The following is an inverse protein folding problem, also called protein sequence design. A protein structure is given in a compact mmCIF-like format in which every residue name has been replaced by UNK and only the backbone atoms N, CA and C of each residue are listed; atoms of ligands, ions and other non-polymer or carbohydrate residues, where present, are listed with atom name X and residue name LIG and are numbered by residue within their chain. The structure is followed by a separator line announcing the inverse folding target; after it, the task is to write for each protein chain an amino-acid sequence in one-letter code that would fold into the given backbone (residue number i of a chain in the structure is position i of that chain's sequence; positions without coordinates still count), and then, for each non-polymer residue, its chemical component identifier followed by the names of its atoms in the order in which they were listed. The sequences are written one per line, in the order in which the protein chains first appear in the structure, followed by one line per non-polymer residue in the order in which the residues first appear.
data_IF_591070940576
#
_entry.id   IF_591070940576
#
_cell.length_a   1.000
_cell.length_b   1.000
_cell.length_c   1.000
_cell.angle_alpha   90.00
_cell.angle_beta   90.00
_cell.angle_gamma   90.00
#
_symmetry.space_group_name_H-M   'P 1'
#
loop_
_entity.id
_entity.type
_entity.pdbx_description
1 polymer ?
#
# COMPACT_ATOMS: atom_id res chain seq x y z
N UNK A 1 -9.42 -8.86 -14.35
CA UNK A 1 -8.77 -7.95 -13.45
C UNK A 1 -8.05 -8.49 -12.61
N UNK A 2 -7.12 -7.62 -12.33
CA UNK A 2 -6.06 -7.64 -11.48
C UNK A 2 -6.40 -7.68 -10.06
N UNK A 3 -5.51 -8.68 -9.25
CA UNK A 3 -5.24 -8.68 -7.78
C UNK A 3 -4.16 -8.30 -7.34
N UNK A 4 -3.93 -7.91 -5.92
CA UNK A 4 -3.59 -7.69 -5.11
C UNK A 4 -3.78 -8.29 -4.10
N UNK A 5 -2.51 -8.79 -3.20
CA UNK A 5 -2.30 -9.06 -1.55
C UNK A 5 -1.20 -7.75 -0.83
N UNK A 6 -2.59 -7.06 -0.16
CA UNK A 6 -1.76 -5.79 0.85
C UNK A 6 -1.89 -5.96 2.11
N UNK A 7 -0.75 -5.32 2.87
CA UNK A 7 -0.82 -5.61 4.17
C UNK A 7 -0.88 -3.58 4.28
N UNK A 8 -2.03 -3.69 5.61
CA UNK A 8 -2.46 -2.07 5.70
C UNK A 8 -1.43 -1.73 7.10
N UNK A 9 -1.25 -0.83 7.18
CA UNK A 9 -0.85 0.16 8.44
C UNK A 9 -1.96 0.24 9.88
N UNK A 10 -1.17 0.28 11.11
CA UNK A 10 -2.29 0.69 11.91
C UNK A 10 -3.10 2.59 11.61
N UNK A 11 -3.65 2.51 12.42
CA UNK A 11 -4.51 4.05 12.42
C UNK A 11 -3.05 5.31 12.29
N UNK A 12 -2.36 5.09 13.28
CA UNK A 12 -1.17 5.97 13.75
C UNK A 12 -0.65 5.83 12.59
N UNK A 13 -0.10 5.18 12.34
CA UNK A 13 1.01 5.15 11.16
C UNK A 13 0.50 5.36 9.57
N UNK A 14 -0.65 4.82 9.35
CA UNK A 14 -1.33 5.40 8.50
C UNK A 14 -1.43 7.33 8.53
N UNK A 15 -1.70 7.91 9.38
CA UNK A 15 -2.23 9.29 9.59
C UNK A 15 -0.28 9.77 9.20
N UNK A 16 0.53 8.85 9.97
CA UNK A 16 1.67 9.91 9.93
C UNK A 16 2.32 10.07 7.86
N UNK A 17 1.25 9.04 7.25
CA UNK A 17 1.80 8.96 5.66
C UNK A 17 1.35 9.58 4.65
N UNK A 18 0.35 9.63 5.22
CA UNK A 18 -0.93 10.62 4.65
C UNK A 18 -0.12 12.18 4.78
N UNK A 19 -0.10 12.31 6.13
CA UNK A 19 0.05 13.51 6.55
C UNK A 19 2.02 14.08 5.50
N UNK A 20 2.90 13.10 5.42
CA UNK A 20 3.90 13.19 4.85
C UNK A 20 3.32 13.19 2.86
N UNK A 21 2.30 12.97 2.91
CA UNK A 21 1.88 13.06 1.16
C UNK A 21 1.24 14.03 0.68
N UNK A 22 0.44 14.77 2.14
CA UNK A 22 -0.13 16.36 2.19
C UNK A 22 0.91 17.13 2.01
N UNK A 23 2.05 17.26 2.65
CA UNK A 23 3.39 17.98 2.43
C UNK A 23 3.85 17.87 1.13
N UNK A 24 4.03 16.52 0.02
CA UNK A 24 4.22 16.89 -1.08
C UNK A 24 3.36 17.36 -1.83
N UNK A 25 1.84 17.60 -1.43
CA UNK A 25 1.24 17.82 -2.58
C UNK A 25 1.16 19.60 -2.36
N UNK A 26 1.21 19.96 -1.10
CA UNK A 26 1.41 21.43 -0.85
C UNK A 26 2.44 22.14 -1.06
N UNK A 27 3.48 21.42 -1.75
CA UNK A 27 4.81 21.63 -2.23
C UNK A 27 5.43 21.63 -3.75
N UNK A 28 4.10 21.13 -4.01
CA UNK A 28 3.82 20.74 -5.89
C UNK A 28 5.49 19.90 -6.23
N UNK A 29 5.27 19.08 -4.93
CA UNK A 29 6.01 18.14 -5.62
C UNK A 29 5.55 16.71 -6.31
N UNK A 30 4.32 16.35 -5.45
CA UNK A 30 3.65 15.41 -6.33
C UNK A 30 1.92 15.44 -6.27
N UNK A 31 1.10 15.35 -6.81
CA UNK A 31 -0.54 15.16 -6.95
C UNK A 31 -1.14 13.94 -7.07
N UNK A 32 -0.57 13.06 -7.70
CA UNK A 32 -0.37 11.96 -7.41
C UNK A 32 -1.74 11.28 -6.33
N UNK A 33 -1.87 11.32 -4.95
CA UNK A 33 -2.79 10.72 -4.62
C UNK A 33 -3.92 11.40 -4.08
N UNK A 34 -4.04 12.69 -5.01
CA UNK A 34 -5.24 13.52 -4.95
C UNK A 34 -5.92 12.71 -6.29
N UNK A 35 -4.92 12.73 -7.25
CA UNK A 35 -5.74 12.39 -8.61
C UNK A 35 -6.04 10.57 -8.59
N UNK A 36 -5.37 10.03 -8.22
CA UNK A 36 -5.89 8.53 -8.59
C UNK A 36 -6.44 8.22 -6.85
N UNK A 37 -6.52 8.52 -5.68
CA UNK A 37 -7.08 8.53 -4.38
C UNK A 37 -5.97 6.98 -3.81
N UNK A 38 -6.17 6.71 -2.76
CA UNK A 38 -4.78 6.22 -2.27
C UNK A 38 -4.86 5.82 -0.73
N UNK A 39 -5.11 4.34 -0.26
CA UNK A 39 -4.98 3.96 1.37
C UNK A 39 -3.34 3.76 1.01
N UNK A 40 -2.73 4.12 2.54
CA UNK A 40 -1.55 3.75 2.74
C UNK A 40 -0.87 2.16 2.99
N UNK A 41 -0.71 1.44 2.08
CA UNK A 41 -0.37 0.02 1.75
C UNK A 41 0.66 -0.58 1.36
N UNK A 42 0.98 -1.49 1.81
CA UNK A 42 2.72 -2.29 1.20
C UNK A 42 2.13 -3.26 0.10
N UNK A 43 2.17 -3.01 -1.11
CA UNK A 43 1.81 -4.27 -2.23
C UNK A 43 3.11 -5.83 -1.72
N UNK A 44 2.26 -6.87 -1.12
CA UNK A 44 3.49 -7.63 -0.97
C UNK A 44 3.27 -8.81 -2.25
N UNK A 45 2.08 -8.67 -3.24
CA UNK A 45 2.11 -9.74 -4.74
C UNK A 45 1.08 -9.13 -5.00
N UNK A 46 0.96 -9.42 -6.64
CA UNK A 46 -0.16 -8.81 -7.65
C UNK A 46 -0.09 -10.14 -8.76
N UNK A 47 -1.45 -10.19 -8.88
CA UNK A 47 -2.24 -11.47 -9.82
C UNK A 47 -2.40 -11.29 -11.26
N UNK A 48 -2.70 -12.02 -11.85
CA UNK A 48 -3.32 -11.34 -13.21
C UNK A 48 -4.81 -12.20 -13.01
N UNK A 49 -5.13 -12.99 -11.92
CA UNK A 49 -6.24 -14.07 -11.70
C UNK A 49 -6.01 -14.65 -10.49
N UNK A 50 -6.68 -14.65 -10.32
CA UNK A 50 -7.11 -15.71 -8.45
C UNK A 50 -8.27 -16.40 -8.45
N UNK A 51 -8.09 -17.38 -7.67
CA UNK A 51 -9.21 -17.95 -6.77
C UNK A 51 -9.17 -17.31 -6.04
N UNK A 52 -10.88 -16.62 -5.76
CA UNK A 52 -10.73 -15.51 -4.85
C UNK A 52 -11.01 -16.42 -3.21
N UNK A 53 -12.15 -17.54 -3.24
CA UNK A 53 -12.28 -18.51 -2.18
C UNK A 53 -11.17 -18.98 -1.80
N UNK A 54 -9.65 -19.79 -2.59
CA UNK A 54 -8.56 -20.35 -2.26
C UNK A 54 -7.72 -19.09 -1.78
N UNK A 55 -7.99 -17.56 -2.13
CA UNK A 55 -7.06 -16.86 -1.56
C UNK A 55 -7.65 -16.46 -0.16
N UNK A 56 -8.85 -16.35 0.28
CA UNK A 56 -9.42 -16.23 1.74
C UNK A 56 -9.32 -16.73 2.79
N UNK A 57 -9.00 -18.26 2.46
CA UNK A 57 -8.68 -19.44 3.01
C UNK A 57 -7.08 -19.51 3.63
N UNK A 58 -6.68 -18.99 2.74
CA UNK A 58 -4.94 -18.75 2.40
C UNK A 58 -5.01 -17.55 3.51
N UNK A 59 -5.00 -16.25 2.91
CA UNK A 59 -4.86 -15.45 4.49
C UNK A 59 -5.34 -15.60 5.48
N UNK A 60 -6.58 -16.13 6.30
CA UNK A 60 -6.99 -16.33 7.20
C UNK A 60 -6.29 -17.35 7.75
N UNK A 61 -5.41 -18.71 7.25
CA UNK A 61 -4.04 -19.25 7.96
C UNK A 61 -3.04 -19.15 7.91
N UNK A 62 -2.89 -17.57 7.48
CA UNK A 62 -1.57 -17.07 7.76
C UNK A 62 -1.78 -16.23 8.59
N UNK A 63 -2.75 -15.00 9.06
CA UNK A 63 -2.92 -14.10 10.00
C UNK A 63 -3.35 -14.76 11.54
N UNK A 64 -3.65 -16.28 11.43
CA UNK A 64 -4.01 -17.08 12.85
C UNK A 64 -2.89 -17.44 13.21
N UNK A 65 -1.25 -17.27 12.67
CA UNK A 65 -0.26 -17.61 13.16
C UNK A 65 0.73 -16.07 13.15
N UNK A 66 0.29 -14.69 13.05
CA UNK A 66 0.86 -13.49 12.14
C UNK A 66 -0.26 -12.97 13.10
N UNK A 67 0.65 -12.08 14.09
CA UNK A 67 0.40 -11.08 15.35
C UNK A 67 0.75 -9.43 14.11
N UNK A 68 0.18 -8.23 14.86
CA UNK A 68 0.37 -7.03 14.09
C UNK A 68 2.10 -6.83 14.47
N UNK A 69 3.10 -6.54 13.58
CA UNK A 69 4.21 -6.65 13.71
C UNK A 69 4.40 -5.10 13.04
N UNK A 70 5.49 -4.83 13.99
CA UNK A 70 6.45 -3.42 13.27
C UNK A 70 7.46 -3.49 12.33
N UNK A 71 7.21 -2.35 11.50
CA UNK A 71 8.68 -2.16 10.12
C UNK A 71 9.22 -1.06 10.57
N UNK A 72 10.26 -1.05 9.98
CA UNK A 72 10.99 0.13 9.81
C UNK A 72 11.69 0.46 8.52
N UNK A 73 10.79 2.18 8.06
CA UNK A 73 11.07 2.26 6.95
C UNK A 73 12.52 3.32 7.37
N UNK A 74 13.67 2.50 6.62
CA UNK A 74 14.89 3.45 6.77
C UNK A 74 15.30 4.45 5.69
N UNK A 75 14.30 4.38 4.63
CA UNK A 75 14.42 5.37 3.38
C UNK A 75 13.55 5.62 2.43
N UNK A 76 13.32 6.83 2.18
CA UNK A 76 12.33 7.83 1.10
C UNK A 76 13.27 6.97 -0.15
N UNK A 77 12.46 6.24 -1.38
CA UNK A 77 13.02 6.13 -2.80
C UNK A 77 11.60 6.99 -3.31
N UNK A 78 12.71 7.67 -4.57
CA UNK A 78 11.80 8.63 -6.14
C UNK A 78 12.21 7.67 -7.40
N UNK A 79 11.10 7.17 -7.47
CA UNK A 79 11.12 6.30 -8.86
C UNK A 79 10.55 7.08 -9.85
N UNK A 80 11.05 6.82 -11.51
CA UNK A 80 10.54 7.19 -12.67
C UNK A 80 9.19 6.76 -13.03
N UNK A 81 8.03 7.09 -13.00
CA UNK A 81 6.71 6.87 -13.60
C UNK A 81 7.10 6.82 -15.23
N UNK A 82 6.19 6.02 -16.04
CA UNK A 82 6.34 5.75 -17.21
C UNK A 82 4.42 6.45 -17.62
N UNK A 83 3.78 7.84 -16.65
CA UNK A 83 2.62 7.91 -16.50
C UNK A 83 2.11 8.60 -17.62
N UNK A 84 2.86 8.74 -18.36
CA UNK A 84 2.66 9.38 -20.05
C UNK A 84 2.63 8.83 -20.95
N UNK A 85 1.39 7.60 -21.01
CA UNK A 85 0.73 7.05 -22.25
C UNK A 85 -0.35 6.70 -22.31
#
# INVERSE_FOLDING_TARGET
MSFSIEVHFDEKSNLIIRNMWKKLIERDISDYIDQYGGFPHIALAVFNDIDISDMERLIDKVVENESMFTIKISSLGIFSSNESE
#
